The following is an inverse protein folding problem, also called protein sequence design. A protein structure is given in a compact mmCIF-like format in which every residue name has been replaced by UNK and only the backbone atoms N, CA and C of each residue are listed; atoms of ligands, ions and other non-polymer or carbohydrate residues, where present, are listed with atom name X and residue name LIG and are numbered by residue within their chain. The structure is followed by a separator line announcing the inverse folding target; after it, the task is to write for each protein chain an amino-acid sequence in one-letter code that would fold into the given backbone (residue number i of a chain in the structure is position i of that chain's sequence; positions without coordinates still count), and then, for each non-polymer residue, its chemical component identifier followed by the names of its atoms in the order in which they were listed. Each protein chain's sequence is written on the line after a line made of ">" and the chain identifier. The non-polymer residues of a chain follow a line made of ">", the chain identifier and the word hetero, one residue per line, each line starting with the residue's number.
data_IF_852361607865
#
_entry.id   IF_852361607865
#
_cell.length_a   1.000
_cell.length_b   1.000
_cell.length_c   1.000
_cell.angle_alpha   90.00
_cell.angle_beta   90.00
_cell.angle_gamma   90.00
#
_symmetry.space_group_name_H-M   'P 1'
#
loop_
_entity.id
_entity.type
_entity.pdbx_description
1 polymer ?
#
# COMPACT_ATOMS: atom_id res chain seq x y z
N UNK A 1 57.51 35.72 -1.20
CA UNK A 1 57.43 34.95 -0.81
C UNK A 1 56.68 34.38 1.12
N UNK A 2 55.54 34.15 1.26
CA UNK A 2 55.02 33.90 2.40
C UNK A 2 54.03 33.30 2.35
N UNK A 3 54.22 31.73 2.55
CA UNK A 3 53.50 30.69 2.80
C UNK A 3 52.79 30.77 4.36
N UNK A 4 51.68 31.26 4.01
CA UNK A 4 51.52 30.85 6.06
C UNK A 4 50.58 29.68 5.82
N UNK A 5 50.63 29.34 7.81
CA UNK A 5 50.46 28.42 8.01
C UNK A 5 49.19 27.40 8.02
N UNK A 6 49.00 26.07 8.30
CA UNK A 6 47.47 25.46 8.10
C UNK A 6 46.28 26.09 9.22
N UNK A 7 45.81 25.95 8.73
CA UNK A 7 44.13 25.91 9.65
C UNK A 7 43.92 24.73 9.47
N UNK A 8 44.00 23.53 10.89
CA UNK A 8 43.06 22.43 11.33
C UNK A 8 41.73 22.56 11.57
N UNK A 9 41.02 22.22 10.08
CA UNK A 9 39.60 21.93 9.29
C UNK A 9 39.05 22.22 11.07
N UNK A 10 37.81 23.36 11.32
CA UNK A 10 37.45 23.03 12.60
C UNK A 10 36.34 22.40 12.67
N UNK A 11 35.76 21.56 11.23
CA UNK A 11 34.54 20.49 10.92
C UNK A 11 34.80 18.77 11.41
N UNK A 12 35.96 18.68 11.50
CA UNK A 12 36.57 17.09 11.99
C UNK A 12 35.64 16.77 12.75
N UNK A 13 35.73 17.16 14.12
CA UNK A 13 34.21 16.40 15.19
C UNK A 13 32.90 16.47 14.94
N UNK A 14 32.75 17.54 13.94
CA UNK A 14 30.84 17.27 13.73
C UNK A 14 30.60 15.85 12.66
N UNK A 15 31.66 15.91 11.71
CA UNK A 15 31.81 14.29 10.85
C UNK A 15 31.93 13.39 12.08
N UNK A 16 32.71 13.23 12.76
CA UNK A 16 32.88 12.19 13.89
C UNK A 16 31.55 11.92 14.56
N UNK A 17 30.77 12.45 14.62
CA UNK A 17 29.86 12.25 15.66
C UNK A 17 28.48 12.38 14.69
N UNK A 18 28.49 12.69 13.54
CA UNK A 18 27.67 12.50 12.60
C UNK A 18 27.84 10.56 12.45
N UNK A 19 29.06 10.45 11.89
CA UNK A 19 29.34 8.79 11.62
C UNK A 19 28.71 7.91 12.88
N UNK A 20 29.18 8.20 13.80
CA UNK A 20 28.69 7.44 14.80
C UNK A 20 27.24 7.37 15.08
N UNK A 21 26.50 8.53 15.02
CA UNK A 21 25.26 8.46 14.99
C UNK A 21 24.73 7.40 13.45
N UNK A 22 24.85 7.40 12.56
CA UNK A 22 24.60 6.56 11.19
C UNK A 22 24.74 4.96 11.98
N UNK A 23 26.20 4.82 12.34
CA UNK A 23 26.52 3.69 12.72
C UNK A 23 25.61 2.92 13.97
N UNK A 24 25.34 3.49 14.66
CA UNK A 24 24.38 3.28 16.01
C UNK A 24 23.22 3.17 15.43
N UNK A 25 22.54 3.76 14.14
CA UNK A 25 20.90 4.02 13.52
C UNK A 25 21.58 2.53 12.79
N UNK A 26 22.16 2.09 12.16
CA UNK A 26 22.23 0.64 11.54
C UNK A 26 22.57 0.03 12.50
N UNK A 27 23.18 -0.26 13.42
CA UNK A 27 23.41 -1.51 14.37
C UNK A 27 22.36 -1.53 15.08
N UNK A 28 20.86 -0.78 15.09
CA UNK A 28 19.82 -0.60 16.34
C UNK A 28 18.95 -1.29 14.71
N UNK A 29 19.23 -1.25 13.89
CA UNK A 29 18.13 -1.77 12.57
C UNK A 29 18.47 -3.35 12.10
N UNK A 30 19.75 -3.77 12.49
CA UNK A 30 20.29 -4.74 12.33
C UNK A 30 19.95 -5.90 13.23
N UNK A 31 19.56 -5.38 14.95
CA UNK A 31 19.51 -5.85 15.77
C UNK A 31 18.27 -6.28 15.81
N UNK A 32 17.52 -5.50 15.44
CA UNK A 32 15.87 -5.48 15.59
C UNK A 32 15.05 -6.59 14.93
N UNK A 33 15.66 -7.20 13.61
CA UNK A 33 15.11 -8.52 13.18
C UNK A 33 14.25 -9.55 14.21
N UNK A 34 12.82 -9.62 13.72
CA UNK A 34 12.14 -10.25 14.53
C UNK A 34 12.47 -11.76 13.93
N UNK A 35 12.65 -12.66 14.98
CA UNK A 35 12.84 -13.97 14.79
C UNK A 35 11.14 -14.56 13.97
N UNK A 36 11.77 -15.23 12.72
CA UNK A 36 10.59 -15.95 11.43
C UNK A 36 10.12 -17.13 12.19
N UNK A 37 8.48 -16.73 12.00
CA UNK A 37 7.51 -17.98 11.72
C UNK A 37 7.78 -18.96 12.11
N UNK A 38 8.34 -20.09 12.25
CA UNK A 38 8.17 -21.81 12.24
C UNK A 38 6.89 -21.65 11.84
N UNK A 39 6.63 -22.15 10.66
CA UNK A 39 5.32 -22.98 10.11
C UNK A 39 5.09 -24.23 10.26
N UNK A 40 4.76 -24.49 11.76
CA UNK A 40 4.40 -26.37 11.51
C UNK A 40 3.86 -26.68 10.60
N UNK A 41 3.76 -28.06 10.23
CA UNK A 41 3.09 -28.66 9.15
C UNK A 41 1.82 -29.36 9.77
N UNK A 42 0.74 -28.93 9.32
CA UNK A 42 -0.68 -29.51 9.90
C UNK A 42 -0.92 -30.80 8.99
N UNK A 43 -0.90 -31.88 9.70
CA UNK A 43 -1.88 -33.50 8.95
C UNK A 43 -2.77 -32.64 8.41
N UNK A 44 -3.12 -33.83 7.13
CA UNK A 44 -4.04 -33.96 6.24
C UNK A 44 -5.18 -35.09 6.87
N UNK A 45 -6.18 -34.81 6.89
CA UNK A 45 -7.71 -35.35 7.11
C UNK A 45 -7.65 -36.41 6.26
N UNK A 46 -8.02 -38.08 6.84
CA UNK A 46 -8.66 -38.66 5.77
C UNK A 46 -10.37 -38.92 5.24
N UNK A 47 -11.00 -39.29 4.42
CA UNK A 47 -12.62 -38.69 4.04
C UNK A 47 -13.28 -39.79 4.71
N UNK A 48 -15.10 -39.77 4.81
CA UNK A 48 -15.40 -39.88 5.35
C UNK A 48 -16.46 -41.15 4.54
N UNK A 49 -16.85 -42.42 5.97
CA UNK A 49 -17.38 -43.23 5.59
C UNK A 49 -19.06 -43.07 6.01
N UNK A 50 -20.10 -44.04 5.51
CA UNK A 50 -21.13 -44.01 5.34
C UNK A 50 -22.42 -44.87 6.55
N UNK A 51 -23.30 -43.55 6.08
CA UNK A 51 -25.32 -44.24 6.56
C UNK A 51 -25.63 -45.22 7.73
N UNK A 52 -26.64 -45.61 7.58
CA UNK A 52 -28.40 -44.98 7.56
C UNK A 52 -29.46 -44.55 8.69
N UNK A 53 -30.55 -44.60 7.65
CA UNK A 53 -31.36 -43.40 7.18
C UNK A 53 -32.68 -43.48 8.43
N UNK A 54 -33.64 -42.44 8.51
CA UNK A 54 -34.77 -42.50 8.71
C UNK A 54 -35.55 -41.36 8.12
N UNK A 55 -36.66 -41.99 7.31
CA UNK A 55 -38.18 -41.55 6.59
C UNK A 55 -38.44 -40.26 6.13
N UNK A 56 -38.64 -40.56 4.94
CA UNK A 56 -39.88 -39.93 4.07
C UNK A 56 -40.45 -38.66 4.47
N UNK A 57 -40.19 -37.50 3.58
CA UNK A 57 -41.05 -36.18 3.41
C UNK A 57 -41.01 -35.98 1.85
N UNK A 58 -42.20 -35.34 1.14
CA UNK A 58 -42.01 -35.52 -0.35
C UNK A 58 -41.38 -34.08 -0.74
N UNK A 59 -41.04 -34.88 -2.08
CA UNK A 59 -39.88 -34.07 -2.76
C UNK A 59 -40.26 -32.93 -3.81
N UNK A 60 -39.69 -31.74 -3.59
CA UNK A 60 -39.58 -30.54 -4.08
C UNK A 60 -38.52 -30.88 -5.27
N UNK A 61 -38.90 -29.77 -6.83
CA UNK A 61 -38.32 -30.04 -7.83
C UNK A 61 -37.15 -30.13 -8.21
N UNK A 62 -36.58 -30.81 -8.35
CA UNK A 62 -34.77 -31.17 -8.65
C UNK A 62 -33.85 -29.66 -9.43
N UNK A 63 -33.25 -29.11 -8.87
CA UNK A 63 -32.52 -27.88 -9.26
C UNK A 63 -31.42 -28.42 -9.79
N UNK A 64 -30.45 -28.47 -10.48
CA UNK A 64 -29.32 -28.83 -11.13
C UNK A 64 -28.39 -28.15 -9.97
N UNK A 65 -27.58 -28.63 -9.33
CA UNK A 65 -26.40 -27.98 -8.68
C UNK A 65 -25.31 -26.96 -10.01
N UNK A 66 -25.37 -25.77 -9.27
CA UNK A 66 -25.12 -24.89 -10.03
C UNK A 66 -23.03 -25.31 -10.05
N UNK A 67 -22.19 -25.20 -11.15
CA UNK A 67 -20.63 -26.07 -10.93
C UNK A 67 -20.16 -25.10 -9.84
N UNK A 68 -19.59 -25.61 -9.48
CA UNK A 68 -18.26 -24.82 -8.49
C UNK A 68 -17.88 -23.87 -9.12
N UNK A 69 -17.83 -22.57 -8.82
CA UNK A 69 -17.62 -21.12 -8.59
C UNK A 69 -16.08 -21.20 -8.60
N UNK A 70 -15.41 -21.16 -9.29
CA UNK A 70 -13.44 -21.27 -9.43
C UNK A 70 -13.14 -19.64 -9.02
N UNK A 71 -12.68 -19.85 -7.89
CA UNK A 71 -12.16 -18.22 -7.08
C UNK A 71 -11.34 -17.75 -7.99
N UNK A 72 -11.20 -16.90 -8.58
CA UNK A 72 -9.92 -15.64 -8.92
C UNK A 72 -8.79 -15.72 -8.23
N UNK A 73 -7.72 -16.40 -8.97
CA UNK A 73 -6.28 -15.82 -8.32
C UNK A 73 -6.47 -14.20 -7.34
N UNK A 74 -5.52 -14.65 -6.08
CA UNK A 74 -5.26 -12.56 -5.38
C UNK A 74 -4.93 -12.14 -6.63
N UNK A 75 -5.13 -10.35 -6.35
CA UNK A 75 -4.51 -9.66 -7.34
C UNK A 75 -3.21 -9.69 -6.44
N UNK A 76 -2.05 -9.58 -7.64
CA UNK A 76 -0.88 -9.44 -6.67
C UNK A 76 -0.70 -7.87 -6.49
N UNK A 77 -1.39 -7.11 -6.81
CA UNK A 77 -1.09 -5.57 -6.42
C UNK A 77 -2.40 -4.83 -5.94
N UNK A 78 -1.91 -4.47 -4.81
CA UNK A 78 -3.23 -3.94 -3.72
C UNK A 78 -3.20 -2.61 -3.67
N UNK A 79 -4.39 -2.07 -3.53
CA UNK A 79 -4.62 -0.53 -2.76
C UNK A 79 -5.04 -1.05 -1.79
N UNK A 80 -4.57 0.45 -0.88
CA UNK A 80 -5.49 0.65 0.56
C UNK A 80 -5.74 2.06 0.59
N UNK A 81 -6.81 2.70 0.82
CA UNK A 81 -6.98 4.02 0.82
C UNK A 81 -7.08 4.54 2.12
N UNK A 82 -6.53 5.59 2.62
CA UNK A 82 -6.36 6.13 3.94
C UNK A 82 -6.21 7.44 4.05
N UNK A 83 -7.37 8.78 4.86
CA UNK A 83 -6.69 9.66 5.14
C UNK A 83 -5.94 9.85 6.24
N UNK A 84 -4.49 10.47 6.18
CA UNK A 84 -3.69 9.58 7.05
C UNK A 84 -3.34 11.65 8.01
N UNK A 85 -3.64 12.66 7.48
CA UNK A 85 -3.81 14.20 8.24
C UNK A 85 -4.89 15.09 7.91
N UNK A 86 -5.68 15.24 8.65
CA UNK A 86 -6.28 16.23 8.55
C UNK A 86 -6.05 17.77 9.25
N UNK A 87 -6.17 18.63 8.69
CA UNK A 87 -6.30 20.41 8.72
C UNK A 87 -7.39 20.36 8.34
N UNK A 88 -7.36 22.03 9.18
CA UNK A 88 -8.54 22.94 9.07
C UNK A 88 -9.73 22.87 8.02
N UNK A 89 -8.23 23.20 6.64
CA UNK A 89 -8.77 23.67 5.25
C UNK A 89 -8.53 22.77 4.05
N UNK A 90 -7.98 21.45 4.89
CA UNK A 90 -7.33 20.45 3.90
C UNK A 90 -6.88 19.30 4.29
N UNK A 91 -6.69 18.34 3.34
CA UNK A 91 -6.19 16.65 4.29
C UNK A 91 -4.94 16.18 2.82
N UNK A 92 -4.39 15.66 3.86
CA UNK A 92 -3.47 14.20 3.19
C UNK A 92 -3.96 12.51 3.07
N UNK A 93 -4.72 12.45 2.05
CA UNK A 93 -4.74 11.08 1.96
C UNK A 93 -3.54 9.82 1.24
N UNK A 94 -3.63 9.10 1.55
CA UNK A 94 -2.91 8.12 1.34
C UNK A 94 -3.25 6.81 0.48
N UNK A 95 -2.69 6.62 -0.78
CA UNK A 95 -3.04 4.72 -1.57
C UNK A 95 -2.15 4.21 -1.32
N UNK A 96 -1.87 3.09 -0.23
CA UNK A 96 -0.51 2.12 -0.08
C UNK A 96 -1.02 1.11 -1.31
N UNK A 97 0.08 1.10 -2.35
CA UNK A 97 0.09 0.39 -3.49
C UNK A 97 1.10 -0.82 -2.70
N UNK A 98 0.85 -1.97 -2.74
CA UNK A 98 1.46 -3.18 -2.39
C UNK A 98 1.66 -4.11 -3.38
N UNK A 99 2.78 -4.61 -3.45
CA UNK A 99 2.97 -6.02 -4.19
C UNK A 99 3.49 -6.94 -3.75
N UNK A 100 2.04 -7.98 -3.87
CA UNK A 100 3.08 -9.51 -3.13
C UNK A 100 3.45 -10.24 -4.09
N UNK A 101 4.02 -9.93 -5.44
CA UNK A 101 4.58 -10.99 -6.80
C UNK A 101 5.77 -10.73 -5.91
N UNK A 102 6.16 -12.08 -6.66
CA UNK A 102 8.07 -12.44 -6.39
C UNK A 102 8.74 -11.44 -7.47
N UNK A 103 8.06 -10.83 -8.21
CA UNK A 103 8.56 -9.65 -9.38
C UNK A 103 8.51 -8.18 -9.04
N UNK A 104 8.87 -7.05 -9.43
CA UNK A 104 8.32 -5.68 -9.27
C UNK A 104 7.50 -5.54 -10.31
N UNK A 105 6.85 -4.71 -10.13
CA UNK A 105 5.01 -4.34 -10.48
C UNK A 105 5.23 -2.89 -10.92
N UNK A 106 4.64 -2.50 -12.40
CA UNK A 106 3.97 -1.36 -12.75
C UNK A 106 2.83 -1.25 -11.97
N UNK A 107 2.26 -0.01 -11.68
CA UNK A 107 1.05 0.57 -11.13
C UNK A 107 0.29 1.74 -11.74
N UNK A 108 -1.03 2.05 -11.48
CA UNK A 108 -2.01 2.97 -11.84
C UNK A 108 -3.17 3.21 -10.55
N UNK A 109 -2.93 4.00 -10.20
CA UNK A 109 -4.11 4.47 -9.09
C UNK A 109 -4.92 5.16 -9.80
N UNK A 110 -6.44 5.37 -10.07
CA UNK A 110 -7.31 5.70 -9.94
C UNK A 110 -8.50 6.33 -9.31
N UNK A 111 -8.52 7.38 -8.97
CA UNK A 111 -9.25 8.54 -7.99
C UNK A 111 -10.38 8.80 -8.10
N UNK A 112 -11.53 8.93 -7.90
CA UNK A 112 -13.08 9.14 -7.75
C UNK A 112 -13.42 10.39 -6.68
N UNK A 113 -13.35 11.43 -6.80
CA UNK A 113 -14.48 12.28 -5.53
C UNK A 113 -15.24 12.96 -6.23
N UNK A 114 -16.48 13.74 -5.33
CA UNK A 114 -17.44 14.33 -5.41
C UNK A 114 -17.32 15.56 -5.36
N UNK A 115 -16.08 16.35 -4.97
CA UNK A 115 -15.74 17.21 -5.88
C UNK A 115 -13.90 17.69 -6.17
N UNK A 116 -13.75 18.70 -7.16
CA UNK A 116 -12.31 18.11 -7.83
C UNK A 116 -11.39 19.54 -8.04
N UNK A 117 -11.90 20.45 -7.05
CA UNK A 117 -10.81 21.98 -7.84
C UNK A 117 -9.86 22.17 -6.75
N UNK A 118 -9.48 21.33 -5.78
CA UNK A 118 -7.71 21.45 -5.05
C UNK A 118 -6.95 20.23 -5.09
N UNK A 119 -6.71 19.96 -5.45
CA UNK A 119 -5.35 19.06 -5.55
C UNK A 119 -3.94 20.08 -5.73
N UNK A 120 -3.40 19.90 -4.60
CA UNK A 120 -2.25 20.91 -4.26
C UNK A 120 -0.87 19.90 -4.37
N UNK A 121 -0.97 18.95 -4.33
CA UNK A 121 0.39 17.96 -4.03
C UNK A 121 0.46 16.95 -4.54
N UNK A 122 1.20 16.16 -4.61
CA UNK A 122 0.96 14.27 -4.65
C UNK A 122 2.62 14.09 -5.17
N UNK A 123 2.46 12.93 -4.78
CA UNK A 123 4.15 12.19 -4.53
C UNK A 123 4.05 10.64 -3.79
N UNK A 124 5.10 10.35 -4.21
CA UNK A 124 5.36 8.65 -3.78
C UNK A 124 6.37 8.92 -2.38
N UNK A 125 6.15 8.41 -1.46
CA UNK A 125 7.13 8.30 -0.30
C UNK A 125 9.03 7.45 -0.63
N UNK A 126 9.70 8.10 -1.27
CA UNK A 126 11.29 7.72 -1.05
C UNK A 126 11.23 7.01 -2.14
N UNK A 127 10.25 7.54 -3.78
CA UNK A 127 10.53 7.16 -4.77
C UNK A 127 10.30 8.57 -5.69
N UNK A 128 10.37 8.23 -7.33
CA UNK A 128 9.83 9.46 -8.07
C UNK A 128 8.78 9.94 -7.94
N UNK A 129 8.26 10.97 -8.41
CA UNK A 129 7.12 11.38 -8.46
C UNK A 129 6.09 10.86 -9.89
N UNK A 130 4.82 10.48 -9.38
CA UNK A 130 3.82 9.72 -10.56
C UNK A 130 4.16 10.57 -11.45
N UNK A 131 3.40 10.09 -12.44
CA UNK A 131 2.81 10.83 -13.42
C UNK A 131 0.97 10.99 -13.60
N UNK A 132 0.48 11.99 -13.61
CA UNK A 132 -0.90 12.89 -12.99
C UNK A 132 -1.80 13.09 -14.56
N UNK A 133 -2.64 12.10 -14.71
CA UNK A 133 -3.62 12.20 -15.43
C UNK A 133 -4.74 12.68 -14.87
N UNK A 134 -5.84 14.08 -15.78
CA UNK A 134 -7.25 14.09 -14.87
C UNK A 134 -7.62 14.44 -16.01
N UNK A 135 -9.73 13.95 -15.33
CA UNK A 135 -10.77 13.91 -16.41
C UNK A 135 -11.67 14.43 -15.72
N UNK A 136 -11.84 15.59 -15.50
CA UNK A 136 -13.19 15.81 -14.52
C UNK A 136 -13.00 15.49 -13.12
N UNK A 137 -13.56 14.77 -12.25
CA UNK A 137 -13.56 14.36 -11.13
C UNK A 137 -12.79 12.96 -10.39
N UNK A 138 -11.86 12.47 -11.37
CA UNK A 138 -11.33 11.80 -11.73
C UNK A 138 -9.32 11.77 -11.81
N UNK A 139 -8.76 11.30 -10.98
CA UNK A 139 -7.47 11.36 -10.71
C UNK A 139 -6.73 9.95 -11.28
N UNK A 140 -6.09 10.41 -12.20
CA UNK A 140 -5.37 8.51 -12.86
C UNK A 140 -3.54 9.24 -12.46
N UNK A 141 -3.33 8.84 -11.12
CA UNK A 141 -1.66 8.62 -11.18
C UNK A 141 -0.87 7.43 -11.72
N UNK A 142 -0.07 7.20 -12.46
CA UNK A 142 1.16 6.52 -13.03
C UNK A 142 2.01 5.92 -12.37
N UNK A 143 2.54 5.53 -11.74
CA UNK A 143 4.57 5.28 -10.94
C UNK A 143 4.72 5.54 -11.99
N UNK A 144 5.95 6.42 -11.67
CA UNK A 144 7.30 6.34 -12.68
C UNK A 144 8.53 5.18 -12.37
N UNK A 145 8.24 4.16 -11.21
CA UNK A 145 9.22 3.42 -11.06
C UNK A 145 7.93 2.36 -10.24
N UNK A 146 8.42 0.56 -10.56
CA UNK A 146 7.43 -0.33 -10.48
C UNK A 146 7.74 -0.22 -8.85
N UNK A 147 6.97 -0.88 -8.22
CA UNK A 147 6.85 -0.94 -7.02
C UNK A 147 7.53 -3.08 -6.84
N UNK A 148 8.64 -2.75 -6.29
CA UNK A 148 9.89 -4.42 -5.91
C UNK A 148 8.91 -5.37 -5.12
N UNK A 149 9.40 -6.43 -5.28
CA UNK A 149 8.40 -7.74 -4.88
C UNK A 149 8.27 -7.17 -3.41
N UNK A 150 7.43 -7.51 -2.70
CA UNK A 150 7.05 -7.64 -1.37
C UNK A 150 7.10 -6.44 -1.04
N UNK A 151 7.16 -5.30 -1.25
CA UNK A 151 7.44 -4.07 -1.38
C UNK A 151 5.92 -3.06 -1.41
N UNK A 152 6.05 -2.31 -0.90
CA UNK A 152 5.00 -0.92 -1.09
C UNK A 152 5.25 0.12 -1.38
N UNK A 153 4.71 0.80 -2.12
CA UNK A 153 4.61 2.68 -2.30
C UNK A 153 3.83 3.23 -2.04
N UNK A 154 3.75 4.01 -1.04
CA UNK A 154 3.03 5.12 -0.30
C UNK A 154 2.27 6.26 -1.35
N UNK A 155 1.83 6.10 -2.12
CA UNK A 155 1.50 7.79 -2.67
C UNK A 155 0.66 8.20 -1.88
N UNK A 156 0.77 9.83 -1.79
CA UNK A 156 0.32 10.02 -0.90
C UNK A 156 -0.42 11.62 -1.70
N UNK A 157 -1.51 12.39 -2.02
CA UNK A 157 -1.91 13.60 -1.85
C UNK A 157 -2.45 14.51 -1.14
N UNK A 158 -2.43 15.57 -1.63
CA UNK A 158 -2.74 16.80 -0.58
C UNK A 158 -4.04 17.60 -1.61
N UNK A 159 -5.10 17.61 -0.97
CA UNK A 159 -6.16 18.99 -0.97
C UNK A 159 -6.56 19.17 -0.47
N UNK A 160 -6.72 20.69 -0.61
CA UNK A 160 -7.51 21.90 -0.01
C UNK A 160 -9.06 21.59 -0.15
N UNK A 161 -9.22 22.17 1.17
CA UNK A 161 -11.16 22.16 1.33
C UNK A 161 -11.40 23.53 0.93
N UNK A 162 -10.87 24.11 -0.03
CA UNK A 162 -12.25 25.40 -0.41
C UNK A 162 -13.03 24.80 -1.20
N UNK A 163 -13.73 24.87 -0.17
CA UNK A 163 -16.01 23.81 -0.25
C UNK A 163 -15.87 22.77 0.55
N UNK A 164 -17.28 21.80 0.28
CA UNK A 164 -16.72 20.54 0.72
C UNK A 164 -15.89 19.79 0.88
N UNK A 165 -15.98 19.28 1.93
CA UNK A 165 -14.92 17.90 1.96
C UNK A 165 -14.83 17.12 0.57
N UNK A 166 -13.84 16.95 -0.44
CA UNK A 166 -14.10 15.64 -1.20
C UNK A 166 -14.26 14.34 -1.01
N UNK A 167 -15.78 13.48 -1.09
CA UNK A 167 -15.29 12.34 -0.56
C UNK A 167 -15.03 11.60 -1.63
N UNK A 168 -14.52 10.52 -1.08
CA UNK A 168 -14.00 9.65 -2.42
C UNK A 168 -15.00 8.79 -2.51
N UNK A 169 -15.56 8.75 -3.91
CA UNK A 169 -16.31 7.33 -4.38
C UNK A 169 -15.54 6.77 -5.40
N UNK A 170 -14.52 6.63 -5.90
CA UNK A 170 -14.22 5.48 -6.41
C UNK A 170 -12.38 5.75 -5.90
N UNK A 171 -12.42 4.31 -5.58
CA UNK A 171 -10.55 3.76 -5.76
C UNK A 171 -10.21 2.76 -6.32
N UNK A 172 -8.85 2.65 -7.14
CA UNK A 172 -8.50 1.36 -7.69
C UNK A 172 -7.25 1.79 -7.62
N UNK A 173 -6.86 0.46 -7.69
CA UNK A 173 -5.40 -0.07 -8.35
C UNK A 173 -5.08 -1.09 -9.40
N UNK A 174 -4.78 -0.75 -10.65
CA UNK A 174 -4.71 -1.41 -11.71
C UNK A 174 -5.97 -2.07 -11.96
N UNK A 175 -6.91 -1.00 -11.98
CA UNK A 175 -7.97 -1.59 -12.21
C UNK A 175 -9.18 -2.54 -11.26
N UNK A 176 -8.35 -2.76 -10.05
CA UNK A 176 -9.15 -3.77 -9.11
C UNK A 176 -9.08 -2.36 -7.63
N UNK A 177 -10.50 -2.48 -6.99
CA UNK A 177 -10.47 -1.70 -6.02
C UNK A 177 -9.51 -1.52 -4.58
N UNK A 178 -9.73 -0.60 -4.02
CA UNK A 178 -9.10 0.14 -2.85
C UNK A 178 -9.56 -1.05 -1.67
N UNK A 179 -9.17 -1.03 -0.90
CA UNK A 179 -10.04 -1.33 0.54
C UNK A 179 -9.67 0.02 1.28
N UNK A 180 -10.61 0.37 1.83
CA UNK A 180 -10.76 1.49 2.55
C UNK A 180 -10.33 1.56 4.05
N UNK A 181 -9.63 1.66 4.55
CA UNK A 181 -9.86 2.01 6.11
C UNK A 181 -9.96 3.50 6.76
N UNK A 182 -11.00 2.94 7.75
CA UNK A 182 -11.18 4.34 8.37
C UNK A 182 -10.30 5.18 9.40
N UNK A 183 -9.47 5.79 9.43
CA UNK A 183 -8.98 6.28 10.67
C UNK A 183 -9.21 6.13 12.30
N UNK A 184 -8.74 5.64 12.93
CA UNK A 184 -9.66 5.38 14.50
C UNK A 184 -9.25 6.61 15.30
#
# INVERSE_FOLDING_TARGET
>A
MHLRPGRLLPWLPTYAAVALLLGLLVFALVSLRPPEPRRDVAPVPPPPAATPPFLAGPAPPSTAPAPPRRTAPPPEVTGRYRVIDTYRDSFIGEVRVANAASRSRTWTVRLRFSSTDTLRAFWVEGAPKPELARSGDTFTFTGAAPVAAGKAAPLRFHFDRDGPVPTLTACSVNGRGCTLTTGS
#
